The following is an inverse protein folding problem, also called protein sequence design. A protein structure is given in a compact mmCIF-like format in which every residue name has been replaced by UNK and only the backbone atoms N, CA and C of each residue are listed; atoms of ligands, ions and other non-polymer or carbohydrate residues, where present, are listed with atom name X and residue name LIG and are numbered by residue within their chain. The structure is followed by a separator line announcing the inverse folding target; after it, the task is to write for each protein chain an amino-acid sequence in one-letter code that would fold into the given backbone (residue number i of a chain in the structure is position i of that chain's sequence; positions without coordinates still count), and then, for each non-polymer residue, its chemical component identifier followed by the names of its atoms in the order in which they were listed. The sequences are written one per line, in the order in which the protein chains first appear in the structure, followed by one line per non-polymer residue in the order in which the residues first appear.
data_IF_449377502962
#
_entry.id   IF_449377502962
#
_cell.length_a   1.000
_cell.length_b   1.000
_cell.length_c   1.000
_cell.angle_alpha   90.00
_cell.angle_beta   90.00
_cell.angle_gamma   90.00
#
_symmetry.space_group_name_H-M   'P 1'
#
loop_
_entity.id
_entity.type
_entity.pdbx_description
1 polymer ?
#
# COMPACT_ATOMS: atom_id res chain seq x y z
N UNK A 1 1.59 17.02 12.53
CA UNK A 1 1.76 18.18 11.25
C UNK A 1 3.15 17.78 10.61
N UNK A 2 4.27 17.49 11.57
CA UNK A 2 5.63 17.49 10.85
C UNK A 2 5.73 16.88 9.71
N UNK A 3 5.06 15.24 10.64
CA UNK A 3 5.47 14.06 10.17
C UNK A 3 4.55 14.13 8.65
N UNK A 4 3.46 14.93 8.40
CA UNK A 4 2.20 15.01 7.25
C UNK A 4 3.38 15.90 5.72
N UNK A 5 4.15 16.97 6.44
CA UNK A 5 4.49 17.39 6.21
C UNK A 5 5.49 17.00 4.89
N UNK A 6 6.70 16.12 6.22
CA UNK A 6 7.94 15.31 5.55
C UNK A 6 7.12 14.59 4.22
N UNK A 7 6.25 13.82 4.48
CA UNK A 7 5.68 12.70 3.45
C UNK A 7 5.23 13.49 1.87
N UNK A 8 4.38 14.67 2.76
CA UNK A 8 3.72 15.42 1.10
C UNK A 8 5.03 16.32 0.61
N UNK A 9 6.20 16.13 0.99
CA UNK A 9 7.42 17.11 0.51
C UNK A 9 8.38 15.86 -0.66
N UNK A 10 7.72 15.12 -0.40
CA UNK A 10 8.49 14.11 -1.22
C UNK A 10 9.68 14.11 -2.18
N UNK A 11 8.68 15.32 -3.13
CA UNK A 11 9.31 16.01 -4.27
C UNK A 11 8.79 14.86 -5.66
N UNK A 12 7.72 13.92 -5.46
CA UNK A 12 7.20 13.25 -6.45
C UNK A 12 6.09 14.34 -6.64
N UNK A 13 5.41 14.61 -8.41
CA UNK A 13 4.04 14.88 -8.75
C UNK A 13 3.21 14.03 -7.95
N UNK A 14 1.95 14.83 -7.96
CA UNK A 14 1.00 14.45 -7.85
C UNK A 14 0.03 13.08 -8.77
N UNK A 15 0.28 13.36 -9.88
CA UNK A 15 0.38 11.85 -11.14
C UNK A 15 1.42 11.50 -11.86
N UNK A 16 1.74 10.89 -12.06
CA UNK A 16 2.91 9.99 -12.99
C UNK A 16 2.35 8.68 -13.55
N UNK A 17 3.04 9.16 -15.13
CA UNK A 17 2.79 7.53 -15.62
C UNK A 17 4.17 6.65 -15.24
N UNK A 18 3.94 5.38 -14.98
CA UNK A 18 5.24 4.53 -14.61
C UNK A 18 5.33 3.23 -16.40
N UNK A 19 6.00 3.18 -16.30
CA UNK A 19 6.47 1.69 -16.81
C UNK A 19 4.93 0.52 -16.78
N UNK A 20 4.52 0.56 -15.36
CA UNK A 20 3.27 -0.38 -15.42
C UNK A 20 1.73 0.50 -15.58
N UNK A 21 1.59 1.52 -15.12
CA UNK A 21 0.59 2.03 -15.26
C UNK A 21 0.46 3.06 -14.27
N UNK A 22 -0.55 3.55 -13.88
CA UNK A 22 -0.81 5.60 -13.13
C UNK A 22 -0.28 5.51 -11.64
N UNK A 23 0.62 6.13 -11.66
CA UNK A 23 0.51 6.35 -9.99
C UNK A 23 0.22 7.59 -9.50
N UNK A 24 -0.92 7.95 -8.58
CA UNK A 24 -1.41 8.84 -7.85
C UNK A 24 -0.74 9.07 -6.69
N UNK A 25 -0.67 10.27 -6.02
CA UNK A 25 -0.39 10.70 -4.65
C UNK A 25 -1.55 10.09 -3.75
N UNK A 26 -1.32 9.45 -2.70
CA UNK A 26 -2.30 9.11 -1.48
C UNK A 26 -2.66 10.45 -0.83
N UNK A 27 -3.35 10.71 -0.18
CA UNK A 27 -3.59 11.62 0.95
C UNK A 27 -3.21 11.14 2.64
N UNK A 28 -1.99 11.64 2.81
CA UNK A 28 -1.62 11.20 3.93
C UNK A 28 -2.28 11.21 5.33
N UNK A 29 -3.40 12.27 5.19
CA UNK A 29 -4.54 12.53 6.53
C UNK A 29 -5.31 10.82 6.62
N UNK A 30 -6.17 11.00 4.90
CA UNK A 30 -7.12 9.70 4.97
C UNK A 30 -6.24 8.69 5.22
N UNK A 31 -4.85 8.22 4.52
CA UNK A 31 -4.95 7.09 4.70
C UNK A 31 -3.81 6.69 6.21
N UNK A 32 -3.86 7.48 6.71
CA UNK A 32 -3.46 7.70 8.66
C UNK A 32 -5.06 6.91 9.08
N UNK A 33 -6.04 7.68 8.84
CA UNK A 33 -7.25 7.57 9.23
C UNK A 33 -7.74 6.31 8.58
N UNK A 34 -7.38 5.76 7.93
CA UNK A 34 -7.93 4.27 6.97
C UNK A 34 -7.24 3.10 7.67
N UNK A 35 -5.92 3.42 8.16
CA UNK A 35 -5.42 2.09 8.49
C UNK A 35 -5.15 2.08 10.18
N UNK A 36 -5.70 3.23 10.64
CA UNK A 36 -6.48 3.33 11.98
C UNK A 36 -7.14 2.54 12.41
N UNK A 37 -8.65 2.85 12.14
CA UNK A 37 -9.24 2.41 11.67
C UNK A 37 -9.87 1.00 11.50
N UNK A 38 -8.92 0.19 10.85
CA UNK A 38 -9.24 -0.84 10.24
C UNK A 38 -7.94 -1.68 11.31
N UNK A 39 -7.53 -1.03 12.30
CA UNK A 39 -6.58 -1.88 13.64
C UNK A 39 -5.56 -2.21 12.20
N UNK A 40 -4.84 -1.70 11.56
CA UNK A 40 -3.60 -2.33 11.11
C UNK A 40 -2.52 -2.82 11.89
N UNK A 41 -2.55 -2.60 13.38
CA UNK A 41 -1.63 -3.34 14.10
C UNK A 41 -1.81 -4.89 14.51
N UNK A 42 -2.73 -4.96 14.27
CA UNK A 42 -3.73 -6.39 14.59
C UNK A 42 -2.34 -7.42 13.82
N UNK A 43 -1.63 -7.28 12.62
CA UNK A 43 -1.39 -7.93 11.45
C UNK A 43 0.41 -7.52 11.80
N UNK A 44 1.04 -8.45 10.97
CA UNK A 44 2.50 -8.62 11.18
C UNK A 44 3.12 -8.26 10.53
N UNK A 45 2.98 -8.37 8.95
CA UNK A 45 3.74 -7.48 7.72
C UNK A 45 2.48 -7.05 7.06
N UNK A 46 3.03 -5.81 6.76
CA UNK A 46 2.02 -4.93 5.32
C UNK A 46 3.12 -5.19 4.34
N UNK A 47 2.24 -5.65 3.55
CA UNK A 47 2.86 -5.49 1.75
C UNK A 47 2.09 -4.10 1.38
N UNK A 48 2.66 -3.19 0.50
CA UNK A 48 2.36 -2.33 -0.26
C UNK A 48 2.88 -2.85 -1.55
N UNK A 49 1.47 -3.02 -2.76
CA UNK A 49 2.19 -3.28 -3.89
C UNK A 49 1.47 -2.03 -5.08
N UNK A 50 3.19 -1.72 -5.34
CA UNK A 50 2.96 -0.63 -6.23
C UNK A 50 2.59 0.68 -5.36
N UNK A 51 3.95 1.13 -4.18
CA UNK A 51 4.12 1.76 -3.45
C UNK A 51 4.05 3.03 -3.25
N UNK A 52 4.24 3.50 -4.69
CA UNK A 52 4.77 4.96 -5.17
C UNK A 52 6.16 5.53 -4.28
N UNK A 53 5.64 6.74 -4.40
CA UNK A 53 6.33 7.61 -3.07
C UNK A 53 6.86 6.94 -1.77
N UNK A 54 5.88 5.85 -1.24
CA UNK A 54 6.05 5.31 -0.19
C UNK A 54 5.24 5.84 0.98
N UNK A 55 4.27 6.83 0.95
CA UNK A 55 3.69 7.64 1.88
C UNK A 55 2.66 6.66 2.71
N UNK A 56 2.28 5.78 1.98
CA UNK A 56 1.05 4.56 2.93
C UNK A 56 2.01 3.47 3.48
N UNK A 57 3.18 3.23 2.91
CA UNK A 57 4.15 2.49 3.59
C UNK A 57 4.65 3.06 4.81
N UNK A 58 5.46 3.68 4.34
CA UNK A 58 5.56 4.66 6.30
C UNK A 58 4.83 4.99 6.76
N UNK A 59 3.59 5.01 6.37
CA UNK A 59 2.25 5.41 7.58
C UNK A 59 2.12 4.02 8.08
N UNK A 60 1.88 2.81 7.13
CA UNK A 60 1.79 2.02 7.70
C UNK A 60 2.81 1.22 8.89
N UNK A 61 3.85 1.39 8.47
CA UNK A 61 5.10 1.34 9.53
C UNK A 61 4.90 2.35 10.52
N UNK A 62 3.99 2.87 11.28
CA UNK A 62 3.57 3.85 12.58
C UNK A 62 2.83 2.55 13.34
N UNK A 63 2.32 1.95 12.68
CA UNK A 63 1.49 0.50 13.45
C UNK A 63 2.21 -1.31 13.16
N UNK A 64 2.98 -1.64 12.48
CA UNK A 64 3.38 -2.65 12.01
C UNK A 64 4.60 -2.14 10.93
N UNK A 65 5.62 -3.45 10.79
CA UNK A 65 6.27 -4.10 10.27
C UNK A 65 5.77 -3.91 8.61
N UNK A 66 6.35 -2.89 7.74
CA UNK A 66 5.51 -2.81 6.02
C UNK A 66 6.81 -2.64 5.45
N UNK A 67 6.54 -2.97 4.26
CA UNK A 67 7.24 -3.27 3.00
C UNK A 67 6.53 -2.29 1.50
N UNK A 68 7.33 -2.17 1.03
CA UNK A 68 7.11 -0.87 -0.18
C UNK A 68 7.46 -1.84 -1.24
N UNK A 69 7.04 -2.52 -2.19
CA UNK A 69 7.56 -2.99 -3.51
C UNK A 69 6.64 -1.57 -4.91
N UNK A 70 8.26 -0.88 -5.46
CA UNK A 70 7.85 -0.16 -6.34
C UNK A 70 8.67 -0.29 -7.43
N UNK A 71 8.18 -0.48 -8.78
CA UNK A 71 8.63 -0.71 -9.85
C UNK A 71 9.49 0.66 -10.58
N UNK A 72 9.36 1.54 -10.30
CA UNK A 72 9.93 3.01 -10.85
C UNK A 72 11.13 3.06 -9.69
N UNK A 73 12.21 2.96 -10.14
CA UNK A 73 13.40 3.62 -9.73
C UNK A 73 13.44 4.33 -8.67
N UNK A 74 13.25 5.74 -9.51
CA UNK A 74 12.89 6.92 -8.69
C UNK A 74 11.85 7.19 -7.85
N UNK A 75 10.73 6.54 -7.81
CA UNK A 75 9.81 6.42 -6.46
C UNK A 75 10.41 5.72 -6.03
N UNK A 76 11.02 4.52 -6.09
CA UNK A 76 11.39 3.74 -4.74
C UNK A 76 12.66 4.58 -3.83
N UNK A 77 13.57 4.96 -4.83
CA UNK A 77 14.46 5.82 -4.17
C UNK A 77 14.10 7.24 -3.51
N UNK A 78 12.68 7.75 -3.98
CA UNK A 78 12.29 9.12 -3.08
C UNK A 78 11.23 8.11 -1.32
N UNK A 79 11.12 7.13 -1.62
CA UNK A 79 10.39 6.55 -0.67
C UNK A 79 11.12 6.29 0.24
N UNK A 80 12.49 5.67 0.03
CA UNK A 80 13.27 5.27 0.92
C UNK A 80 14.13 6.34 1.39
N UNK A 81 14.40 7.48 0.90
CA UNK A 81 14.71 8.75 1.14
C UNK A 81 13.80 9.37 2.46
N UNK A 82 12.72 9.12 2.41
CA UNK A 82 11.52 9.43 2.88
C UNK A 82 11.92 9.12 4.48
N UNK A 83 11.36 7.25 4.19
CA UNK A 83 11.66 6.49 5.34
C UNK A 83 13.10 6.55 6.55
N UNK A 84 14.40 6.90 5.99
CA UNK A 84 14.99 7.23 6.58
C UNK A 84 14.92 8.84 6.91
N UNK A 85 14.41 10.00 6.77
CA UNK A 85 14.48 11.85 6.91
C UNK A 85 13.25 10.70 8.12
N UNK A 86 12.42 10.04 8.43
CA UNK A 86 11.23 10.06 9.04
C UNK A 86 11.75 8.97 10.65
N UNK A 87 13.05 8.47 10.25
CA UNK A 87 13.64 7.58 11.13
C UNK A 87 12.62 6.33 11.28
N UNK A 88 12.17 6.03 10.07
CA UNK A 88 11.30 4.56 10.11
C UNK A 88 12.24 3.56 9.95
N UNK A 89 13.47 3.20 9.41
CA UNK A 89 14.51 2.43 9.62
C UNK A 89 14.45 1.49 10.10
N UNK A 90 14.30 0.36 9.64
CA UNK A 90 14.17 -1.30 10.59
C UNK A 90 12.25 -1.33 10.76
N UNK A 91 11.68 -1.01 10.54
CA UNK A 91 10.38 -0.66 10.48
C UNK A 91 9.52 -0.90 8.88
N UNK A 92 10.28 -0.19 8.12
CA UNK A 92 9.88 0.27 6.64
C UNK A 92 10.94 -0.04 5.89
N UNK A 93 10.80 -0.64 4.94
CA UNK A 93 11.49 -1.51 4.13
C UNK A 93 10.77 -1.08 2.82
N UNK A 94 11.78 -0.56 1.55
CA UNK A 94 11.57 -0.43 -0.09
C UNK A 94 12.45 -1.41 -1.01
N UNK A 95 11.52 -1.96 -1.55
CA UNK A 95 11.84 -2.96 -2.82
C UNK A 95 11.83 -2.60 -3.59
N UNK A 96 12.53 -1.84 -5.07
CA UNK A 96 12.41 -1.44 -6.32
C UNK A 96 12.71 -2.57 -7.17
N UNK A 97 11.19 -3.30 -8.03
CA UNK A 97 11.32 -4.19 -8.34
C UNK A 97 9.40 -4.40 -8.76
N UNK A 98 8.93 -5.33 -9.14
CA UNK A 98 7.97 -6.00 -10.00
C UNK A 98 7.86 -6.64 -8.79
N UNK A 99 6.38 -6.73 -8.34
CA UNK A 99 5.42 -7.33 -7.30
C UNK A 99 5.56 -8.60 -7.77
N UNK A 100 5.41 -8.83 -9.42
CA UNK A 100 4.92 -9.98 -9.45
C UNK A 100 6.22 -11.27 -9.47
N UNK A 101 7.08 -10.66 -9.11
CA UNK A 101 8.51 -11.31 -8.66
C UNK A 101 8.97 -12.09 -7.21
N UNK A 102 8.11 -11.11 -6.49
CA UNK A 102 8.39 -10.98 -5.21
C UNK A 102 7.34 -12.13 -4.66
N UNK A 103 7.62 -12.43 -3.11
CA UNK A 103 6.77 -13.57 -2.35
C UNK A 103 5.85 -12.70 -1.65
N UNK A 104 4.76 -12.56 -1.71
CA UNK A 104 3.32 -11.39 -1.60
C UNK A 104 2.85 -12.39 -0.32
N UNK A 105 2.92 -13.61 -0.67
CA UNK A 105 2.04 -14.68 0.27
C UNK A 105 2.46 -14.68 1.72
N UNK A 106 4.02 -14.40 2.30
CA UNK A 106 4.66 -14.15 3.32
C UNK A 106 3.99 -13.02 4.43
N UNK A 107 3.22 -11.95 3.52
CA UNK A 107 2.72 -10.63 4.62
C UNK A 107 1.13 -11.63 4.65
N UNK A 108 0.97 -11.11 6.17
CA UNK A 108 -1.09 -10.95 6.43
C UNK A 108 -1.42 -9.87 6.04
N UNK A 109 -1.71 -8.91 5.63
CA UNK A 109 -2.06 -8.07 5.31
C UNK A 109 -1.08 -7.18 3.39
N UNK A 110 -2.32 -7.54 2.40
CA UNK A 110 -1.75 -6.75 1.60
C UNK A 110 -2.20 -5.37 0.98
N UNK A 111 -2.09 -4.49 0.46
CA UNK A 111 -2.34 -2.89 0.28
C UNK A 111 -2.39 -2.61 -0.97
N UNK A 112 -3.02 -2.00 -1.82
CA UNK A 112 -2.91 -1.76 -3.51
C UNK A 112 -3.88 -0.95 -3.82
N UNK A 113 -3.01 0.43 -4.25
CA UNK A 113 -4.41 1.50 -5.39
C UNK A 113 -4.80 0.80 -6.51
N UNK A 114 -5.37 0.01 -6.78
CA UNK A 114 -5.16 -0.94 -8.53
C UNK A 114 -5.29 0.23 -9.69
N UNK A 115 -4.65 0.18 -10.65
CA UNK A 115 -5.03 0.69 -11.92
C UNK A 115 -5.63 -0.03 -13.41
N UNK A 116 -5.67 -1.31 -12.89
CA UNK A 116 -5.66 -2.47 -13.56
C UNK A 116 -6.72 -3.72 -12.57
N UNK A 117 -7.50 -4.93 -13.55
CA UNK A 117 -7.93 -5.92 -12.45
C UNK A 117 -6.89 -6.66 -12.13
N UNK A 118 -7.25 -7.08 -10.75
CA UNK A 118 -6.39 -7.71 -9.86
C UNK A 118 -6.51 -9.12 -9.79
N UNK A 119 -6.92 -9.51 -10.85
CA UNK A 119 -7.15 -11.17 -10.95
C UNK A 119 -5.58 -11.87 -11.10
N UNK A 120 -4.35 -11.16 -11.60
CA UNK A 120 -3.14 -11.16 -11.38
C UNK A 120 -2.90 -11.52 -9.87
N UNK A 121 -2.96 -11.23 -9.16
CA UNK A 121 -2.56 -11.21 -7.73
C UNK A 121 -3.38 -12.43 -6.73
N UNK A 122 -4.93 -12.31 -7.10
CA UNK A 122 -5.93 -13.21 -6.51
C UNK A 122 -5.26 -14.64 -7.21
N UNK A 123 -4.79 -15.11 -7.98
CA UNK A 123 -4.31 -16.37 -8.78
C UNK A 123 -3.42 -16.83 -7.51
N UNK A 124 -2.34 -15.72 -7.13
CA UNK A 124 -1.23 -16.14 -6.49
C UNK A 124 -1.75 -16.10 -4.95
N UNK A 125 -2.62 -16.15 -4.49
CA UNK A 125 -3.24 -16.51 -3.16
C UNK A 125 -3.97 -17.52 -2.74
N UNK A 126 -4.10 -18.20 -3.47
CA UNK A 126 -4.61 -19.30 -3.22
C UNK A 126 -3.83 -20.57 -2.02
N UNK A 127 -4.62 -20.43 -1.05
CA UNK A 127 -4.47 -20.95 0.65
C UNK A 127 -3.93 -19.78 1.53
N UNK A 128 -3.69 -18.56 0.75
CA UNK A 128 -3.67 -17.58 2.02
C UNK A 128 -4.50 -16.83 2.38
N UNK A 129 -4.27 -16.70 4.23
CA UNK A 129 -5.39 -16.50 4.98
C UNK A 129 -5.56 -14.89 5.64
N UNK A 130 -4.87 -13.90 4.88
CA UNK A 130 -4.43 -12.65 5.19
C UNK A 130 -5.70 -12.10 4.93
N UNK A 131 -5.17 -10.97 5.08
CA UNK A 131 -6.30 -9.65 4.49
C UNK A 131 -5.66 -8.45 3.10
N UNK A 132 -6.76 -8.43 2.37
CA UNK A 132 -6.11 -7.52 1.41
C UNK A 132 -7.25 -6.52 1.23
N UNK A 133 -6.55 -4.89 1.34
CA UNK A 133 -6.73 -3.79 1.46
C UNK A 133 -7.02 -3.08 0.08
N UNK A 134 -7.82 -2.58 -0.26
CA UNK A 134 -8.12 -2.24 -1.51
C UNK A 134 -8.55 -0.84 -1.72
N UNK A 135 -7.81 0.82 -1.97
CA UNK A 135 -8.03 1.81 -1.97
C UNK A 135 -8.86 2.16 -3.42
N UNK A 136 -9.86 3.11 -3.51
CA UNK A 136 -10.53 3.84 -4.31
C UNK A 136 -11.90 2.45 -4.59
N UNK A 137 -12.97 2.88 -5.54
CA UNK A 137 -14.05 2.61 -6.25
C UNK A 137 -13.81 1.45 -7.58
N UNK A 138 -12.60 1.41 -7.89
CA UNK A 138 -11.98 0.92 -8.89
C UNK A 138 -11.11 -0.46 -9.04
N UNK A 139 -11.44 -1.35 -10.16
CA UNK A 139 -10.69 -2.89 -10.19
C UNK A 139 -11.10 -3.45 -8.62
N UNK A 140 -12.14 -3.76 -8.40
CA UNK A 140 -12.63 -4.56 -7.16
C UNK A 140 -12.83 -5.98 -7.57
N UNK A 141 -11.49 -6.42 -6.74
CA UNK A 141 -11.26 -7.87 -7.09
C UNK A 141 -12.98 -9.15 -6.62
N UNK A 142 -13.51 -9.77 -7.51
CA UNK A 142 -13.89 -10.16 -7.73
C UNK A 142 -13.92 -11.60 -6.98
N UNK A 143 -13.08 -12.02 -7.18
CA UNK A 143 -12.70 -13.45 -6.46
C UNK A 143 -12.60 -13.37 -4.87
N UNK A 144 -12.58 -12.12 -4.26
CA UNK A 144 -12.53 -12.06 -3.06
C UNK A 144 -13.58 -11.29 -2.19
N UNK A 145 -14.48 -11.96 -0.92
CA UNK A 145 -14.95 -11.01 0.23
C UNK A 145 -15.23 -10.27 0.34
N UNK A 146 -15.64 -8.99 0.04
CA UNK A 146 -15.71 -7.96 1.27
C UNK A 146 -16.08 -7.83 2.67
N UNK A 147 -15.31 -7.74 3.58
CA UNK A 147 -15.47 -7.54 4.85
C UNK A 147 -16.01 -6.24 5.31
N UNK A 148 -14.89 -5.12 5.18
CA UNK A 148 -15.20 -4.32 5.59
C UNK A 148 -14.98 -2.48 4.66
N UNK A 149 -15.58 -1.74 4.72
CA UNK A 149 -15.65 -0.51 4.04
C UNK A 149 -15.11 0.41 4.76
N UNK A 150 -14.39 1.46 4.57
CA UNK A 150 -14.05 2.55 4.98
C UNK A 150 -14.17 3.99 4.27
N UNK A 151 -14.55 5.08 4.55
CA UNK A 151 -14.89 5.98 4.21
C UNK A 151 -13.98 7.41 4.80
N UNK A 152 -13.37 8.28 4.32
CA UNK A 152 -13.21 9.44 4.37
C UNK A 152 -13.24 10.46 3.20
N UNK A 153 -14.21 11.27 3.30
CA UNK A 153 -14.70 12.17 1.96
C UNK A 153 -14.89 11.33 0.87
N UNK A 154 -14.47 11.62 -0.38
CA UNK A 154 -14.70 10.78 -1.65
C UNK A 154 -13.96 9.37 -1.35
N UNK A 155 -13.10 9.78 -0.94
CA UNK A 155 -12.19 8.68 -0.76
C UNK A 155 -12.51 7.41 -0.01
N UNK A 156 -12.30 5.73 -0.45
CA UNK A 156 -12.57 4.39 0.24
C UNK A 156 -11.30 3.93 0.06
N UNK A 157 -11.42 2.64 1.40
CA UNK A 157 -11.01 1.61 1.13
C UNK A 157 -11.89 0.66 1.85
N UNK A 158 -11.75 -0.77 0.85
CA UNK A 158 -12.39 -1.87 1.34
C UNK A 158 -10.89 -2.95 1.59
N UNK A 159 -11.51 -4.17 2.77
CA UNK A 159 -10.94 -4.99 3.49
C UNK A 159 -11.63 -5.98 2.69
N UNK A 160 -10.86 -7.16 1.81
CA UNK A 160 -11.39 -8.52 1.44
C UNK A 160 -10.81 -9.64 2.20
N UNK A 161 -11.26 -10.56 2.11
CA UNK A 161 -10.66 -11.42 3.45
C UNK A 161 -10.28 -12.59 2.45
N UNK A 162 -9.29 -13.57 2.07
CA UNK A 162 -9.13 -14.91 1.45
C UNK A 162 -10.05 -15.41 0.98
N UNK A 163 -10.05 -15.77 -0.43
CA UNK A 163 -11.28 -17.12 -0.66
C UNK A 163 -11.45 -17.62 0.04
N UNK A 164 -12.78 -18.69 0.61
CA UNK A 164 -12.67 -19.33 1.19
C UNK A 164 -12.75 -20.84 0.14
#
# INVERSE_FOLDING_TARGET
RKFYAELNNSGAEPYRMTRLGAWAASRAPHVFYFLKTCNLAQYRLFLDLGSGDGIVTCIAGLFTRSIGIEIDPQLSAIAGAAARRLKLAGRVEFVCGDHRDHRIDQADCLYLYPDKPFDAIADRLGGWSGTVIVYGPHFRPESLTPRLTRRCGREQIVLYGSPQ
#
